data_IF_969162523975
#
_entry.id   IF_969162523975
#
_cell.length_a   1.000
_cell.length_b   1.000
_cell.length_c   1.000
_cell.angle_alpha   90.00
_cell.angle_beta   90.00
_cell.angle_gamma   90.00
#
_symmetry.space_group_name_H-M   'P 1'
#
loop_
_entity.id
_entity.type
_entity.pdbx_description
1 polymer ?
#
# COMPACT_ATOMS: atom_id res chain seq x y z
N UNK A 1 -19.56 4.25 28.29
CA UNK A 1 -20.29 2.72 27.54
C UNK A 1 -19.42 2.79 25.91
N UNK A 2 -19.72 3.08 25.50
CA UNK A 2 -19.31 3.13 23.79
C UNK A 2 -17.44 3.37 23.37
N UNK A 3 -17.07 3.91 23.99
CA UNK A 3 -15.29 4.23 24.23
C UNK A 3 -15.28 3.38 25.38
N UNK A 4 -15.59 2.95 26.21
CA UNK A 4 -15.23 1.40 27.14
C UNK A 4 -14.98 -0.20 25.97
N UNK A 5 -16.19 -0.11 25.39
CA UNK A 5 -16.16 -1.41 24.73
C UNK A 5 -15.22 -1.64 24.13
N UNK A 6 -15.28 -0.21 23.00
CA UNK A 6 -14.29 0.08 22.05
C UNK A 6 -13.05 -0.19 22.10
N UNK A 7 -12.50 0.24 23.98
CA UNK A 7 -11.13 0.20 23.68
C UNK A 7 -10.63 -1.20 24.34
N UNK A 8 -11.34 -1.51 25.24
CA UNK A 8 -11.55 -3.58 25.37
C UNK A 8 -11.15 -4.23 24.34
N UNK A 9 -12.29 -3.91 23.02
CA UNK A 9 -12.15 -4.49 21.82
C UNK A 9 -10.82 -4.58 21.22
N UNK A 10 -10.43 -3.38 20.89
CA UNK A 10 -8.61 -2.85 20.71
C UNK A 10 -8.09 -4.07 21.51
N UNK A 11 -8.01 -3.54 22.77
CA UNK A 11 -7.16 -5.11 23.92
C UNK A 11 -7.39 -6.42 23.57
N UNK A 12 -8.72 -7.07 23.30
CA UNK A 12 -8.69 -7.95 22.90
C UNK A 12 -7.50 -8.62 21.24
N UNK A 13 -8.24 -7.63 20.85
CA UNK A 13 -7.08 -7.92 19.20
C UNK A 13 -6.04 -7.96 19.37
N UNK A 14 -5.25 -6.80 20.45
CA UNK A 14 -3.98 -6.80 20.17
C UNK A 14 -3.15 -7.86 21.36
N UNK A 15 -4.36 -8.46 22.31
CA UNK A 15 -4.30 -9.74 22.74
C UNK A 15 -4.47 -10.98 22.07
N UNK A 16 -4.74 -11.17 20.97
CA UNK A 16 -5.37 -12.20 19.94
C UNK A 16 -6.22 -12.78 20.43
N UNK A 17 -7.05 -12.44 21.46
CA UNK A 17 -8.51 -12.85 21.58
C UNK A 17 -9.62 -12.68 20.57
N UNK A 18 -9.09 -11.96 19.79
CA UNK A 18 -10.21 -11.17 18.88
C UNK A 18 -9.29 -11.59 17.56
N UNK A 19 -9.65 -12.83 16.32
CA UNK A 19 -8.88 -12.94 15.39
C UNK A 19 -9.23 -11.92 13.89
N UNK A 20 -10.88 -11.92 13.82
CA UNK A 20 -11.21 -10.83 12.60
C UNK A 20 -11.31 -9.41 13.47
N UNK A 21 -11.44 -8.26 12.96
CA UNK A 21 -11.55 -7.53 13.28
C UNK A 21 -12.63 -6.39 12.00
N UNK A 22 -13.92 -5.72 12.34
CA UNK A 22 -14.46 -5.47 11.20
C UNK A 22 -14.69 -4.14 11.51
N UNK A 23 -14.52 -3.07 10.85
CA UNK A 23 -14.76 -1.64 11.06
C UNK A 23 -14.59 -0.76 9.99
N UNK A 24 -15.43 0.46 9.95
CA UNK A 24 -15.73 1.42 8.86
C UNK A 24 -14.16 2.29 8.54
N UNK A 25 -14.00 3.11 8.38
CA UNK A 25 -12.78 4.00 7.80
C UNK A 25 -13.18 5.13 8.81
N UNK A 26 -14.13 5.55 8.91
CA UNK A 26 -14.14 6.80 10.25
C UNK A 26 -14.38 6.43 11.35
N UNK A 27 -14.95 4.78 11.78
CA UNK A 27 -14.74 4.31 13.09
C UNK A 27 -13.52 4.09 13.87
N UNK A 28 -12.65 3.47 12.62
CA UNK A 28 -11.07 3.36 12.92
C UNK A 28 -10.13 4.28 12.59
N UNK A 29 -10.38 5.80 12.12
CA UNK A 29 -9.82 6.36 12.36
C UNK A 29 -9.07 7.18 13.26
N UNK A 30 -9.73 6.88 14.15
CA UNK A 30 -8.82 7.70 15.62
C UNK A 30 -8.70 7.45 16.82
N UNK A 31 -7.14 7.24 17.12
CA UNK A 31 -7.14 6.84 18.75
C UNK A 31 -6.62 5.53 19.01
N UNK A 32 -6.38 4.41 18.06
CA UNK A 32 -6.78 3.09 18.97
C UNK A 32 -4.93 2.28 18.14
N UNK A 33 -4.78 1.87 19.20
CA UNK A 33 -3.34 0.79 18.73
C UNK A 33 -3.39 -0.57 19.03
N UNK A 34 -4.08 -1.00 17.80
CA UNK A 34 -4.70 -2.58 16.91
C UNK A 34 -3.39 -2.95 16.56
N UNK A 35 -2.33 -2.87 16.07
CA UNK A 35 -1.40 -3.21 15.11
C UNK A 35 -0.45 -4.65 15.25
N UNK A 36 -0.70 -4.54 16.52
CA UNK A 36 0.47 -5.91 17.47
C UNK A 36 0.62 -6.98 16.27
N UNK A 37 -0.74 -7.41 16.38
CA UNK A 37 -0.98 -8.66 15.52
C UNK A 37 -1.90 -8.68 13.82
N UNK A 38 -1.58 -8.03 13.69
CA UNK A 38 -2.67 -7.52 12.17
C UNK A 38 -1.43 -8.09 10.85
N UNK A 39 -1.87 -9.27 10.93
CA UNK A 39 -1.53 -10.15 9.16
C UNK A 39 -1.83 -9.64 7.96
N UNK A 40 -3.67 -9.51 8.21
CA UNK A 40 -3.85 -9.01 6.47
C UNK A 40 -4.92 -8.05 7.01
N UNK A 41 -4.90 -7.00 5.79
CA UNK A 41 -6.26 -6.19 5.90
C UNK A 41 -7.15 -6.00 4.07
N UNK A 42 -8.31 -5.98 4.40
CA UNK A 42 -8.79 -6.26 3.42
C UNK A 42 -10.19 -5.11 3.27
N UNK A 43 -10.10 -4.60 2.13
CA UNK A 43 -10.60 -3.50 1.08
C UNK A 43 -11.67 -3.88 0.88
N UNK A 44 -12.66 -4.29 1.43
CA UNK A 44 -14.06 -4.35 0.57
C UNK A 44 -14.66 -3.42 0.19
N UNK A 45 -14.40 -2.06 0.08
CA UNK A 45 -15.19 -0.68 -0.46
C UNK A 45 -13.75 -0.28 -1.54
N UNK A 46 -14.24 1.10 -2.18
CA UNK A 46 -13.37 1.45 -2.84
C UNK A 46 -14.06 3.16 -2.23
N UNK A 47 -12.98 3.62 -1.84
CA UNK A 47 -13.29 4.75 -1.36
C UNK A 47 -12.51 5.67 -2.31
N UNK A 48 -13.41 6.68 -1.68
CA UNK A 48 -13.61 8.24 -2.80
C UNK A 48 -12.45 8.84 -2.97
N UNK A 49 -11.38 9.27 -1.57
CA UNK A 49 -10.34 9.35 -1.96
C UNK A 49 -9.09 8.77 -1.31
N UNK A 50 -7.81 8.88 -2.12
CA UNK A 50 -6.92 7.69 -1.70
C UNK A 50 -6.39 7.97 -0.28
N UNK A 51 -6.32 9.37 0.35
CA UNK A 51 -5.61 9.36 1.49
C UNK A 51 -6.37 8.64 2.33
N UNK A 52 -7.52 8.03 2.06
CA UNK A 52 -8.73 7.28 3.42
C UNK A 52 -7.70 6.00 3.03
N UNK A 53 -7.30 5.04 1.86
CA UNK A 53 -6.87 4.12 1.57
C UNK A 53 -5.77 4.10 2.63
N UNK A 54 -4.82 4.86 2.27
CA UNK A 54 -3.25 5.70 3.15
C UNK A 54 -3.18 5.54 4.92
N UNK A 55 -4.53 5.70 4.78
CA UNK A 55 -5.25 5.57 6.48
C UNK A 55 -5.27 4.18 6.92
N UNK A 56 -6.20 3.71 6.17
CA UNK A 56 -6.33 2.53 6.72
C UNK A 56 -5.04 1.44 6.56
N UNK A 57 -4.32 1.48 5.21
CA UNK A 57 -3.03 0.83 5.36
C UNK A 57 -1.83 0.75 6.17
N UNK A 58 -1.74 2.39 6.48
CA UNK A 58 -1.27 2.89 7.98
C UNK A 58 -1.69 2.44 9.14
N UNK A 59 -2.64 1.41 9.14
CA UNK A 59 -2.99 0.46 10.39
C UNK A 59 -2.37 -0.71 10.94
N UNK A 60 -2.30 -1.11 9.82
CA UNK A 60 -1.38 -2.40 9.46
C UNK A 60 0.32 -2.12 9.08
N UNK A 61 0.65 -1.78 8.61
CA UNK A 61 2.05 -1.28 8.18
C UNK A 61 2.49 -0.17 8.53
N UNK A 62 3.06 -0.24 10.24
CA UNK A 62 3.27 -0.06 11.30
C UNK A 62 4.23 -0.72 12.23
N UNK A 63 5.37 0.48 12.59
CA UNK A 63 6.55 0.08 13.52
C UNK A 63 6.20 -0.88 14.47
N UNK A 64 5.95 -1.91 15.62
CA UNK A 64 5.71 -2.84 16.49
C UNK A 64 4.83 -3.86 16.23
N UNK A 65 4.38 -3.70 14.97
CA UNK A 65 3.53 -4.91 14.62
C UNK A 65 4.75 -6.43 14.77
N UNK A 66 4.17 -7.38 15.04
CA UNK A 66 5.23 -8.63 15.56
C UNK A 66 4.48 -9.61 14.06
N UNK A 67 4.27 -9.14 13.02
CA UNK A 67 4.47 -9.86 11.49
C UNK A 67 5.24 -8.75 10.89
N UNK A 68 6.50 -9.18 10.51
CA UNK A 68 7.63 -8.60 9.46
C UNK A 68 6.79 -8.35 8.31
N UNK A 69 5.97 -9.21 7.53
CA UNK A 69 5.29 -8.70 6.30
C UNK A 69 3.61 -8.92 6.56
N UNK A 70 2.77 -7.92 5.92
CA UNK A 70 1.59 -8.18 6.30
C UNK A 70 0.93 -7.83 4.57
N UNK A 71 -0.12 -8.70 4.58
CA UNK A 71 -1.15 -9.08 3.22
C UNK A 71 -1.94 -8.02 2.96
N UNK A 72 -2.13 -6.95 1.62
CA UNK A 72 -3.07 -6.17 1.56
C UNK A 72 -3.82 -6.77 0.60
N UNK A 73 -5.69 -6.94 0.76
CA UNK A 73 -6.19 -7.24 -0.54
C UNK A 73 -7.72 -6.74 -0.94
N UNK A 74 -7.35 -5.91 -1.96
CA UNK A 74 -8.56 -5.01 -2.28
C UNK A 74 -9.04 -5.81 -3.29
N UNK A 75 -10.82 -5.70 -3.18
CA UNK A 75 -11.33 -6.41 -4.14
C UNK A 75 -12.70 -5.36 -4.69
N UNK A 76 -12.76 -5.29 -6.08
CA UNK A 76 -13.76 -4.63 -7.03
C UNK A 76 -14.36 -5.81 -7.75
N UNK A 77 -15.72 -5.43 -8.03
CA UNK A 77 -16.66 -6.15 -8.40
C UNK A 77 -16.02 -5.85 -10.10
N UNK A 78 -16.35 -7.26 -11.06
CA UNK A 78 -16.02 -6.94 -12.65
C UNK A 78 -17.56 -6.27 -13.06
N UNK A 79 -17.34 -5.54 -13.96
CA UNK A 79 -18.32 -4.60 -14.95
C UNK A 79 -19.12 -3.66 -13.82
N UNK A 80 -18.42 -3.50 -12.42
CA UNK A 80 -19.39 -2.24 -11.83
C UNK A 80 -18.96 -0.80 -11.87
N UNK A 81 -18.76 -0.14 -11.00
CA UNK A 81 -19.03 1.10 -11.15
C UNK A 81 -17.63 1.34 -10.27
N UNK A 82 -17.12 0.25 -9.71
CA UNK A 82 -15.79 -0.09 -8.98
C UNK A 82 -14.73 0.56 -9.91
N UNK A 83 -14.53 -0.02 -11.09
CA UNK A 83 -13.37 0.57 -12.19
C UNK A 83 -13.19 1.87 -12.24
N UNK A 84 -14.34 2.51 -12.05
CA UNK A 84 -14.56 4.06 -12.32
C UNK A 84 -13.53 4.57 -11.17
N UNK A 85 -14.27 4.24 -9.97
CA UNK A 85 -13.54 4.29 -8.69
C UNK A 85 -12.51 4.51 -8.85
N UNK A 86 -11.95 3.02 -8.77
CA UNK A 86 -10.20 2.85 -8.74
C UNK A 86 -9.54 4.14 -9.57
N UNK A 87 -9.86 3.91 -10.75
CA UNK A 87 -9.59 4.83 -12.26
C UNK A 87 -9.59 6.50 -11.30
N UNK A 88 -10.75 7.09 -10.80
CA UNK A 88 -10.37 8.19 -10.52
C UNK A 88 -9.23 8.26 -9.22
N UNK A 89 -9.31 7.25 -7.99
CA UNK A 89 -8.41 7.44 -7.23
C UNK A 89 -6.40 7.16 -7.46
N UNK A 90 -6.43 6.53 -8.95
CA UNK A 90 -5.30 6.43 -9.54
C UNK A 90 -4.86 7.49 -9.89
N UNK A 91 -5.91 8.46 -10.71
CA UNK A 91 -5.73 10.06 -11.41
C UNK A 91 -5.25 10.95 -10.16
N UNK A 92 -6.01 11.02 -8.88
CA UNK A 92 -5.69 11.52 -7.86
C UNK A 92 -4.57 11.43 -6.96
N UNK A 93 -4.23 9.82 -7.10
CA UNK A 93 -3.18 9.75 -6.22
C UNK A 93 -1.97 10.63 -7.11
N UNK A 94 -1.94 10.06 -8.13
CA UNK A 94 -0.59 10.83 -9.80
C UNK A 94 -0.32 11.81 -9.39
N UNK A 95 -1.61 12.45 -9.03
CA UNK A 95 -1.26 14.03 -9.24
C UNK A 95 -0.87 14.72 -8.00
N UNK A 96 -0.99 14.16 -6.97
CA UNK A 96 -0.85 14.58 -5.41
C UNK A 96 0.95 13.69 -5.67
N UNK A 97 1.03 13.02 -5.99
CA UNK A 97 2.81 12.55 -6.09
C UNK A 97 3.39 13.20 -6.89
N UNK A 98 3.04 13.83 -8.45
CA UNK A 98 3.29 15.13 -9.25
C UNK A 98 3.49 16.07 -8.04
N UNK A 99 3.15 16.99 -7.75
CA UNK A 99 2.57 17.85 -6.85
C UNK A 99 3.66 17.87 -5.55
N UNK A 100 3.76 17.04 -4.54
CA UNK A 100 4.85 16.80 -3.67
C UNK A 100 6.16 16.73 -4.38
N UNK A 101 6.22 16.31 -5.27
CA UNK A 101 7.56 15.55 -6.97
C UNK A 101 8.22 16.97 -6.41
N UNK A 102 7.59 18.56 -6.47
CA UNK A 102 8.29 19.56 -6.91
C UNK A 102 8.78 19.85 -8.48
N UNK A 103 8.91 18.54 -8.70
CA UNK A 103 9.93 18.63 -10.41
C UNK A 103 8.78 18.83 -11.49
N UNK A 104 8.54 20.37 -11.80
CA UNK A 104 8.10 21.24 -12.97
C UNK A 104 8.27 20.70 -14.62
N UNK A 105 9.41 19.98 -14.00
CA UNK A 105 9.87 19.52 -16.20
C UNK A 105 8.91 18.26 -16.40
N UNK A 106 8.12 17.57 -15.73
CA UNK A 106 7.29 15.99 -15.57
C UNK A 106 6.76 16.63 -17.10
N UNK A 107 6.99 16.27 -18.06
CA UNK A 107 5.83 15.83 -19.01
C UNK A 107 5.67 14.15 -19.68
N UNK A 108 6.59 13.56 -18.58
CA UNK A 108 6.29 12.07 -18.63
C UNK A 108 6.59 11.63 -16.55
N UNK A 109 5.08 11.29 -16.00
CA UNK A 109 5.30 10.89 -15.22
C UNK A 109 5.25 9.32 -14.58
N UNK A 110 6.36 8.56 -14.73
CA UNK A 110 6.85 7.26 -15.11
C UNK A 110 7.38 7.02 -13.84
N UNK A 111 7.84 7.60 -13.09
CA UNK A 111 8.52 7.12 -11.43
C UNK A 111 8.09 8.01 -10.51
N UNK A 112 6.80 8.13 -10.19
CA UNK A 112 6.79 9.48 -8.72
C UNK A 112 5.39 8.65 -7.88
N UNK A 113 5.55 7.29 -6.72
CA UNK A 113 4.56 6.92 -6.05
C UNK A 113 4.39 5.56 -6.47
N UNK A 114 5.12 4.51 -7.45
CA UNK A 114 4.51 3.56 -7.67
C UNK A 114 4.04 2.54 -6.61
N UNK A 115 3.91 2.94 -5.42
CA UNK A 115 2.74 1.59 -4.64
C UNK A 115 1.25 1.76 -4.83
N UNK A 116 0.74 2.91 -4.57
CA UNK A 116 -0.74 3.25 -4.80
C UNK A 116 -0.77 3.21 -5.87
N UNK A 117 -0.13 3.68 -6.92
CA UNK A 117 -0.69 3.72 -8.83
C UNK A 117 -0.71 2.41 -9.15
N UNK A 118 0.15 1.52 -8.77
CA UNK A 118 -0.11 0.24 -9.45
C UNK A 118 -1.24 -0.25 -8.90
N UNK A 119 -1.14 -0.35 -7.42
CA UNK A 119 -2.65 -0.97 -6.99
C UNK A 119 -3.68 -0.56 -7.54
N UNK A 120 -3.85 0.88 -8.05
CA UNK A 120 -5.31 1.57 -8.70
C UNK A 120 -5.11 0.32 -9.86
N UNK A 121 -4.33 0.79 -10.58
CA UNK A 121 -4.20 0.09 -12.07
C UNK A 121 -4.64 -0.92 -12.24
N UNK A 122 -4.33 -2.13 -11.42
CA UNK A 122 -4.41 -3.22 -11.10
C UNK A 122 -6.09 -3.85 -10.76
N UNK A 123 -6.32 -2.92 -9.57
CA UNK A 123 -7.65 -2.81 -9.18
C UNK A 123 -8.87 -2.59 -10.48
N UNK A 124 -8.20 -1.57 -10.85
CA UNK A 124 -9.09 -0.84 -12.76
C UNK A 124 -8.99 -2.37 -13.50
N UNK A 125 -8.11 -2.52 -13.93
CA UNK A 125 -7.49 -4.11 -14.76
C UNK A 125 -8.65 -5.10 -14.06
N UNK A 126 -9.00 -5.39 -12.86
CA UNK A 126 -9.76 -6.44 -12.63
C UNK A 126 -11.15 -6.41 -12.71
N UNK A 127 -11.33 -4.64 -12.36
CA UNK A 127 -12.69 -4.55 -12.38
C UNK A 127 -13.83 -4.02 -13.63
N UNK A 128 -12.49 -3.92 -14.74
CA UNK A 128 -12.50 -3.97 -16.34
C UNK A 128 -13.13 -5.01 -17.19
N UNK A 129 -12.53 -6.26 -16.56
CA UNK A 129 -12.63 -7.36 -17.19
C UNK A 129 -11.95 -7.32 -18.75
N UNK A 130 -11.30 -6.78 -18.62
CA UNK A 130 -10.44 -6.87 -20.03
C UNK A 130 -9.17 -7.77 -19.65
N UNK A 131 -8.93 -8.59 -20.00
CA UNK A 131 -7.43 -9.83 -19.52
C UNK A 131 -5.92 -9.18 -20.15
N UNK A 132 -6.38 -7.88 -21.29
CA UNK A 132 -4.90 -7.45 -21.66
C UNK A 132 -4.95 -6.35 -20.56
N UNK A 133 -6.01 -5.84 -20.06
CA UNK A 133 -5.74 -4.93 -19.03
C UNK A 133 -4.89 -5.46 -18.11
N UNK A 134 -5.47 -6.59 -17.51
CA UNK A 134 -4.52 -7.50 -16.19
C UNK A 134 -2.96 -7.99 -16.64
N UNK A 135 -3.45 -8.30 -17.86
CA UNK A 135 -1.88 -8.41 -18.24
C UNK A 135 -0.95 -7.62 -18.43
N UNK A 136 -1.32 -6.09 -18.50
CA UNK A 136 -0.21 -5.11 -18.44
C UNK A 136 0.16 -4.75 -16.81
N UNK A 137 -1.13 -4.48 -16.49
CA UNK A 137 -1.01 -4.15 -14.88
C UNK A 137 -0.05 -5.03 -14.16
N UNK A 138 -0.36 -6.57 -14.36
CA UNK A 138 0.33 -7.28 -13.51
C UNK A 138 2.03 -7.07 -14.43
N UNK A 139 2.65 -6.71 -15.63
CA UNK A 139 3.54 -6.70 -15.97
C UNK A 139 4.35 -5.24 -15.76
N UNK A 140 3.62 -4.31 -15.18
CA UNK A 140 4.14 -3.21 -14.71
C UNK A 140 4.52 -3.20 -13.56
N UNK A 141 3.61 -3.92 -12.48
CA UNK A 141 4.37 -4.34 -11.19
C UNK A 141 5.12 -5.21 -11.32
N UNK A 142 5.66 -6.27 -11.77
CA UNK A 142 6.68 -7.28 -12.01
C UNK A 142 7.92 -6.05 -12.69
N UNK A 143 7.71 -5.23 -13.26
CA UNK A 143 8.74 -4.17 -14.27
C UNK A 143 9.19 -3.59 -12.66
N UNK A 144 8.19 -2.88 -11.93
CA UNK A 144 8.46 -2.37 -10.86
C UNK A 144 9.04 -3.18 -9.57
N UNK A 145 8.63 -4.13 -9.35
CA UNK A 145 9.89 -5.19 -8.32
C UNK A 145 11.04 -5.67 -8.42
N UNK A 146 11.26 -5.52 -10.36
CA UNK A 146 12.54 -5.79 -10.60
C UNK A 146 13.46 -5.05 -10.73
N UNK A 147 12.72 -3.54 -10.85
CA UNK A 147 13.85 -2.04 -10.58
C UNK A 147 14.21 -2.36 -9.49
N UNK A 148 13.18 -2.20 -8.04
CA UNK A 148 13.65 -2.29 -6.76
C UNK A 148 14.64 -3.15 -6.88
N UNK A 149 14.62 -4.93 -6.89
CA UNK A 149 15.62 -5.44 -6.35
C UNK A 149 16.77 -4.62 -6.90
N UNK A 150 16.93 -4.75 -8.50
CA UNK A 150 18.29 -4.44 -9.12
C UNK A 150 18.87 -3.02 -8.43
N UNK A 151 18.16 -1.97 -7.93
CA UNK A 151 18.27 -0.76 -7.34
C UNK A 151 19.24 -1.34 -5.83
N UNK A 152 18.59 -2.21 -5.01
CA UNK A 152 19.04 -2.50 -3.92
C UNK A 152 20.55 -3.42 -4.39
N UNK A 153 20.16 -4.67 -4.90
CA UNK A 153 21.51 -5.17 -5.77
C UNK A 153 23.40 -4.26 -6.10
N UNK A 154 22.69 -2.98 -6.55
CA UNK A 154 23.35 -1.88 -6.91
C UNK A 154 24.38 -1.17 -5.65
N UNK A 155 23.31 -0.92 -4.71
CA UNK A 155 23.42 -0.15 -3.72
C UNK A 155 24.38 -1.47 -2.93
N UNK A 156 23.87 -2.68 -2.97
CA UNK A 156 25.15 -3.56 -1.59
C UNK A 156 26.04 -3.63 -2.89
N UNK A 157 26.06 -3.90 -3.84
CA UNK A 157 27.25 -4.03 -4.80
C UNK A 157 28.00 -2.89 -4.16
N UNK A 158 27.60 -1.09 -4.29
CA UNK A 158 28.68 -0.41 -3.81
C UNK A 158 29.30 -0.25 -2.63
N UNK A 159 28.19 -0.66 -1.49
CA UNK A 159 28.94 -1.01 -0.13
C UNK A 159 29.72 -1.87 -0.03
N UNK A 160 29.64 -3.07 -0.43
CA UNK A 160 30.85 -4.02 -0.62
C UNK A 160 32.11 -3.47 -0.68
N UNK A 161 32.00 -2.67 -2.41
CA UNK A 161 33.31 -2.41 -2.93
C UNK A 161 33.77 -1.14 -1.94
N UNK A 162 32.92 -0.25 -1.08
CA UNK A 162 33.80 0.44 -0.15
C UNK A 162 34.31 -0.16 0.88
N UNK A 163 33.53 -0.92 1.62
CA UNK A 163 34.13 -2.24 2.75
C UNK A 163 35.68 -2.89 2.40
N UNK A 164 35.46 -2.94 1.11
CA UNK A 164 37.12 -3.54 0.80
C UNK A 164 37.88 -2.84 0.39
N UNK A 165 37.77 -1.65 -0.01
CA UNK A 165 38.75 -0.50 0.00
C UNK A 165 39.28 -0.29 1.13
N UNK A 166 38.19 -0.19 2.28
CA UNK A 166 38.96 0.38 3.43
C UNK A 166 39.66 -0.53 4.08
N UNK A 167 39.12 -1.77 4.33
CA UNK A 167 40.00 -2.66 4.19
C UNK A 167 41.44 -2.70 4.06
N UNK A 168 41.72 -2.51 2.72
CA UNK A 168 43.12 -2.80 2.07
C UNK A 168 43.35 -1.23 2.45
N UNK A 169 43.40 0.14 2.91
CA UNK A 169 44.06 0.65 3.61
C UNK A 169 44.61 0.98 5.23
N UNK A 170 44.20 0.02 6.06
CA UNK A 170 44.71 -0.69 7.11
C UNK A 170 45.52 -1.64 6.65
#
# INVERSE_FOLDING_TARGET
>A
KKTEAKQRLFGDVRAGRVRFLLGSSETMGTGVNAQLRLKALHHLDVPWLPSQIEQREGRIVRQGNQHDEVDIFAYATEGSLDASMWQNNERKARFIAAALSGDTSIRRLEDLGEGQANQFAMAKAIASGDERLMQKAGLEADIARLERLRAAHDDDQYAVRRQIRDAKRD
#
